data_IF_081137105170
#
_entry.id   IF_081137105170
#
_cell.length_a   1.000
_cell.length_b   1.000
_cell.length_c   1.000
_cell.angle_alpha   90.00
_cell.angle_beta   90.00
_cell.angle_gamma   90.00
#
_symmetry.space_group_name_H-M   'P 1'
#
loop_
_entity.id
_entity.type
_entity.pdbx_description
1 polymer ?
#
# COMPACT_ATOMS: atom_id res chain seq x y z
N UNK A 1 10.66 -8.95 -22.12
CA UNK A 1 9.94 -7.44 -22.25
C UNK A 1 9.30 -7.71 -21.11
N UNK A 2 8.77 -7.32 -19.87
CA UNK A 2 7.54 -7.41 -18.98
C UNK A 2 6.36 -6.40 -19.66
N UNK A 3 5.44 -6.85 -19.67
CA UNK A 3 3.95 -6.28 -20.19
C UNK A 3 3.82 -4.81 -19.33
N UNK A 4 3.70 -4.24 -19.48
CA UNK A 4 2.96 -2.98 -18.89
C UNK A 4 1.49 -3.40 -18.03
N UNK A 5 1.60 -3.97 -16.28
CA UNK A 5 0.67 -4.38 -16.10
C UNK A 5 -0.78 -3.58 -15.60
N UNK A 6 -1.59 -3.61 -16.23
CA UNK A 6 -2.95 -2.69 -16.02
C UNK A 6 -2.97 -2.87 -14.39
N UNK A 7 -3.81 -2.31 -13.67
CA UNK A 7 -4.20 -2.35 -12.29
C UNK A 7 -5.01 -3.53 -12.53
N UNK A 8 -5.43 -4.68 -11.57
CA UNK A 8 -6.05 -5.75 -11.60
C UNK A 8 -7.27 -5.10 -10.77
N UNK A 9 -8.11 -5.64 -10.84
CA UNK A 9 -10.10 -5.37 -10.47
C UNK A 9 -9.74 -6.20 -9.38
N UNK A 10 -10.30 -6.09 -8.12
CA UNK A 10 -10.45 -6.98 -7.01
C UNK A 10 -9.46 -7.35 -6.46
N UNK A 11 -8.25 -6.70 -6.37
CA UNK A 11 -7.02 -6.49 -6.26
C UNK A 11 -6.63 -5.74 -4.46
N UNK A 12 -5.91 -5.87 -3.69
CA UNK A 12 -5.37 -5.41 -2.83
C UNK A 12 -3.88 -4.95 -3.14
N UNK A 13 -3.32 -3.75 -3.36
CA UNK A 13 -1.82 -3.70 -3.48
C UNK A 13 -1.29 -3.15 -2.48
N UNK A 14 -0.13 -3.73 -2.07
CA UNK A 14 1.22 -3.54 -0.41
C UNK A 14 1.95 -2.69 -0.82
N UNK A 15 1.49 -1.05 -1.10
CA UNK A 15 3.02 -0.18 -1.42
C UNK A 15 3.47 0.50 -0.65
N UNK A 16 5.20 0.04 -1.29
CA UNK A 16 5.91 0.97 -0.05
C UNK A 16 5.93 2.00 -0.31
N UNK A 17 6.33 2.95 0.51
CA UNK A 17 6.27 5.01 0.45
C UNK A 17 8.09 4.90 0.81
N UNK A 18 8.26 6.52 0.58
CA UNK A 18 9.84 6.90 0.97
C UNK A 18 10.22 6.61 2.81
N UNK A 19 11.26 6.34 2.84
CA UNK A 19 11.85 6.14 4.48
C UNK A 19 12.74 7.72 4.70
N UNK A 20 12.51 9.09 3.87
CA UNK A 20 12.74 9.81 3.88
C UNK A 20 13.09 10.95 2.62
N UNK A 21 13.60 10.37 1.45
CA UNK A 21 14.27 10.52 0.42
C UNK A 21 12.94 10.41 -0.11
N UNK A 22 11.65 11.16 -1.18
CA UNK A 22 11.04 11.47 -2.13
C UNK A 22 11.33 10.45 -3.25
N UNK A 23 12.47 10.56 -3.77
CA UNK A 23 13.34 10.14 -5.01
C UNK A 23 13.62 8.26 -4.82
N UNK A 24 12.96 8.49 -3.24
CA UNK A 24 12.79 6.49 -3.77
C UNK A 24 11.30 6.04 -4.03
N UNK A 25 10.51 6.58 -3.95
CA UNK A 25 9.34 5.86 -4.78
C UNK A 25 9.21 5.85 -5.80
N UNK A 26 9.23 4.44 -6.03
CA UNK A 26 8.85 3.63 -7.40
C UNK A 26 8.21 4.26 -8.39
N UNK A 27 8.16 4.22 -9.87
CA UNK A 27 7.18 4.66 -11.13
C UNK A 27 6.24 3.66 -10.92
N UNK A 28 6.89 2.21 -10.22
CA UNK A 28 5.19 1.63 -10.27
C UNK A 28 4.12 1.68 -8.93
N UNK A 29 4.94 2.36 -7.92
CA UNK A 29 4.29 2.84 -6.54
C UNK A 29 3.46 3.73 -7.13
N UNK A 30 3.91 4.88 -7.70
CA UNK A 30 3.28 6.16 -8.37
C UNK A 30 2.33 5.99 -9.07
N UNK A 31 2.56 4.99 -10.28
CA UNK A 31 1.26 4.52 -11.03
C UNK A 31 0.17 3.61 -10.34
N UNK A 32 0.26 2.32 -9.22
CA UNK A 32 -0.61 2.30 -8.65
C UNK A 32 -1.62 2.97 -7.94
N UNK A 33 -0.89 4.12 -7.32
CA UNK A 33 -1.36 4.98 -5.98
C UNK A 33 -2.74 5.69 -6.98
N UNK A 34 -1.82 6.37 -8.53
CA UNK A 34 -2.41 7.13 -9.19
C UNK A 34 -4.25 6.36 -9.85
N UNK A 35 -3.74 4.98 -9.88
CA UNK A 35 -5.08 4.17 -10.85
C UNK A 35 -5.82 3.40 -9.81
N UNK A 36 -5.89 3.16 -8.58
CA UNK A 36 -6.64 3.02 -7.40
C UNK A 36 -8.25 3.62 -7.16
N UNK A 37 -8.98 2.93 -6.75
CA UNK A 37 -9.85 3.22 -6.44
C UNK A 37 -10.01 3.78 -4.76
N UNK A 38 -8.81 3.68 -4.46
CA UNK A 38 -8.85 4.18 -3.10
C UNK A 38 -7.46 3.66 -2.35
N UNK A 39 -7.35 4.16 -1.27
CA UNK A 39 -5.35 3.62 -0.70
C UNK A 39 -6.09 4.10 0.93
N UNK A 40 -5.81 3.18 1.50
CA UNK A 40 -5.81 2.80 2.90
C UNK A 40 -4.34 3.29 3.22
N UNK A 41 -4.53 4.13 4.15
CA UNK A 41 -2.92 4.55 5.13
C UNK A 41 -3.42 4.60 6.60
N UNK A 42 -2.51 4.73 7.21
CA UNK A 42 -2.18 4.33 8.74
C UNK A 42 -2.00 6.21 9.25
N UNK A 43 -1.24 6.64 8.51
CA UNK A 43 -1.62 8.42 9.31
C UNK A 43 -1.99 8.58 7.37
N UNK A 44 -2.97 9.07 7.12
CA UNK A 44 -3.84 10.25 6.34
C UNK A 44 -3.58 11.31 5.90
N UNK A 45 -2.91 11.88 7.21
CA UNK A 45 -2.46 13.28 7.12
C UNK A 45 -0.97 13.19 6.59
N UNK A 46 -0.19 12.39 7.24
CA UNK A 46 0.94 11.87 6.32
C UNK A 46 1.13 11.69 4.72
N UNK A 47 0.14 10.79 4.58
CA UNK A 47 0.45 10.45 3.53
C UNK A 47 -0.52 11.34 2.51
N UNK A 48 -1.56 12.06 2.82
CA UNK A 48 -2.20 13.09 2.36
C UNK A 48 -0.99 14.08 1.11
N UNK A 49 0.06 14.28 2.54
CA UNK A 49 1.44 15.12 2.18
C UNK A 49 2.04 14.59 0.96
N UNK A 50 2.31 13.20 0.81
CA UNK A 50 3.20 12.88 0.26
C UNK A 50 2.50 12.53 -1.69
N UNK A 51 1.05 12.47 -0.99
CA UNK A 51 0.41 12.30 -2.36
C UNK A 51 -0.07 13.99 -3.40
N UNK A 52 0.00 14.55 -2.61
CA UNK A 52 -0.28 16.05 -3.30
C UNK A 52 1.19 16.28 -3.87
N UNK A 53 2.49 15.97 -3.05
CA UNK A 53 3.75 16.09 -3.86
C UNK A 53 3.63 15.62 -4.90
N UNK A 54 2.86 14.22 -5.61
CA UNK A 54 3.29 13.88 -6.53
C UNK A 54 1.97 13.84 -7.56
N UNK A 55 0.66 14.81 -6.88
CA UNK A 55 0.21 15.19 -7.66
C UNK A 55 -1.13 13.87 -8.19
N UNK A 56 -1.56 13.08 -6.50
CA UNK A 56 -2.43 11.99 -6.80
C UNK A 56 -3.66 12.52 -5.86
N UNK A 57 -4.87 12.24 -6.44
CA UNK A 57 -6.27 12.86 -6.02
C UNK A 57 -6.82 11.64 -5.36
N UNK A 58 -6.12 10.13 -5.64
CA UNK A 58 -6.88 9.17 -5.01
C UNK A 58 -7.12 9.27 -3.87
N UNK A 59 -8.65 8.72 -3.64
CA UNK A 59 -9.73 8.75 -2.15
C UNK A 59 -8.77 7.74 -1.14
N UNK A 60 -8.68 9.11 -0.52
CA UNK A 60 -8.06 8.10 1.40
C UNK A 60 -9.04 7.99 2.42
N UNK A 61 -8.52 6.85 2.87
CA UNK A 61 -9.27 6.22 4.28
C UNK A 61 -8.05 5.92 5.01
N UNK A 62 -8.42 6.41 6.54
CA UNK A 62 -7.16 5.64 7.84
C UNK A 62 -8.03 4.21 7.67
N UNK A 63 -6.51 3.51 8.10
CA UNK A 63 -6.84 2.13 8.21
C UNK A 63 -5.15 1.70 9.73
N UNK A 64 -5.78 1.92 10.96
CA UNK A 64 -5.03 1.53 11.96
C UNK A 64 -5.21 0.55 12.55
N UNK A 65 -4.81 0.42 13.72
CA UNK A 65 -5.02 -1.16 14.82
C UNK A 65 -5.86 -1.04 15.58
N UNK A 66 -6.60 0.09 16.00
CA UNK A 66 -7.69 0.07 16.23
C UNK A 66 -8.92 0.15 15.53
N UNK A 67 -8.75 -0.04 14.49
CA UNK A 67 -10.14 -0.01 13.30
C UNK A 67 -9.68 -0.98 12.62
N UNK A 68 -9.10 -1.91 12.08
CA UNK A 68 -8.59 -2.97 11.21
C UNK A 68 -9.66 -3.83 10.72
N UNK A 69 -10.58 -4.35 11.98
CA UNK A 69 -11.42 -5.84 11.93
C UNK A 69 -12.33 -4.70 11.53
N UNK A 70 -13.12 -3.45 11.78
CA UNK A 70 -14.29 -2.74 11.10
C UNK A 70 -13.91 -2.04 10.13
N UNK A 71 -12.63 -2.05 9.45
CA UNK A 71 -12.74 -1.70 8.08
C UNK A 71 -12.25 -2.44 7.27
N UNK A 72 -12.36 -4.10 7.85
CA UNK A 72 -11.77 -5.47 7.19
C UNK A 72 -13.17 -5.50 6.06
N UNK A 73 -14.30 -5.81 6.74
CA UNK A 73 -15.41 -5.83 6.55
C UNK A 73 -15.55 -5.59 4.42
N UNK A 74 -15.14 -3.89 4.69
CA UNK A 74 -15.49 -2.82 3.97
C UNK A 74 -14.71 -2.80 2.63
N UNK A 75 -13.21 -3.45 3.03
CA UNK A 75 -12.42 -3.40 2.48
C UNK A 75 -12.62 -4.52 1.48
N UNK A 76 -12.67 -5.66 1.50
CA UNK A 76 -13.59 -7.44 1.59
C UNK A 76 -14.69 -7.02 0.02
N UNK A 77 -15.88 -5.76 0.89
CA UNK A 77 -16.90 -5.91 -0.05
C UNK A 77 -16.33 -5.11 -1.00
N UNK A 78 -15.69 -3.84 -0.91
CA UNK A 78 -15.09 -3.31 -2.05
C UNK A 78 -14.30 -3.85 -3.13
N UNK A 79 -13.29 -4.91 -2.92
CA UNK A 79 -12.31 -5.80 -3.76
C UNK A 79 -13.49 -6.85 -4.11
N UNK A 80 -14.79 -7.35 -3.44
CA UNK A 80 -15.58 -8.23 -4.48
C UNK A 80 -16.52 -7.07 -5.33
N UNK A 81 -16.53 -6.28 -5.30
CA UNK A 81 -17.18 -5.40 -6.19
C UNK A 81 -16.56 -4.96 -7.14
N UNK A 82 -15.00 -5.50 -6.82
CA UNK A 82 -14.18 -5.56 -8.34
C UNK A 82 -13.60 -4.06 -8.41
N UNK A 83 -13.48 -3.25 -7.31
CA UNK A 83 -12.56 -2.13 -6.72
C UNK A 83 -11.41 -2.73 -6.38
N UNK A 84 -10.07 -2.05 -6.95
CA UNK A 84 -9.02 -1.76 -6.61
C UNK A 84 -8.57 -1.19 -5.48
N UNK A 85 -7.55 -1.69 -4.57
CA UNK A 85 -6.78 -0.24 -3.29
C UNK A 85 -5.22 -0.39 -3.46
N UNK A 86 -5.09 0.23 -2.73
CA UNK A 86 -3.65 0.25 -1.59
C UNK A 86 -3.67 0.29 -0.74
N UNK A 87 -2.92 -0.84 -0.08
CA UNK A 87 -2.28 -0.13 1.11
C UNK A 87 -0.72 0.20 1.31
N UNK A 88 -0.81 1.34 1.83
CA UNK A 88 0.46 1.90 2.45
C UNK A 88 0.44 2.26 3.93
N UNK A 89 1.62 2.48 4.51
CA UNK A 89 2.40 2.95 5.31
C UNK A 89 2.83 3.94 5.39
N UNK A 90 3.04 4.67 6.99
CA UNK A 90 3.31 6.27 6.86
C UNK A 90 5.02 6.28 5.91
N UNK A 91 5.65 4.92 6.34
CA UNK A 91 7.48 4.74 5.87
C UNK A 91 7.43 3.76 5.72
N UNK A 92 8.16 3.51 4.34
CA UNK A 92 9.07 2.39 3.91
C UNK A 92 7.74 1.02 3.24
N UNK A 93 8.15 -0.18 3.48
CA UNK A 93 6.94 -1.53 3.13
C UNK A 93 6.40 -1.54 4.56
N UNK A 94 4.88 -1.75 3.75
CA UNK A 94 4.01 -1.90 4.77
C UNK A 94 4.45 -3.43 5.55
N UNK A 95 3.51 -3.66 6.74
CA UNK A 95 3.69 -5.24 7.12
C UNK A 95 4.59 -5.64 7.88
N UNK A 96 6.04 -4.83 8.31
CA UNK A 96 7.06 -4.89 8.97
C UNK A 96 7.13 -4.54 9.93
N UNK A 97 6.30 -2.73 10.31
CA UNK A 97 6.06 -2.37 12.04
C UNK A 97 4.67 -1.87 11.98
N UNK A 98 4.05 -1.95 10.90
CA UNK A 98 2.71 -0.87 10.52
C UNK A 98 1.53 -2.21 10.46
N UNK A 99 0.32 -1.14 11.07
CA UNK A 99 -1.18 -2.08 10.26
C UNK A 99 -1.42 -2.51 9.28
N UNK A 100 -2.13 -3.72 9.32
CA UNK A 100 -2.49 -4.13 8.08
C UNK A 100 -2.39 -5.69 7.94
N UNK A 101 -1.97 -6.50 9.19
CA UNK A 101 -1.19 -7.88 8.79
C UNK A 101 -2.74 -9.13 9.06
N UNK A 102 -3.57 -8.01 9.74
CA UNK A 102 -5.14 -8.91 10.05
C UNK A 102 -5.69 -8.91 8.48
N UNK A 103 -5.39 -7.87 8.02
CA UNK A 103 -6.03 -7.12 6.72
C UNK A 103 -5.91 -8.46 5.50
N UNK A 104 -4.36 -8.31 5.39
CA UNK A 104 -3.85 -9.39 4.39
C UNK A 104 -4.00 -10.84 4.65
N UNK A 105 -3.90 -11.10 5.70
CA UNK A 105 -4.01 -12.69 6.26
C UNK A 105 -5.38 -12.94 6.34
N UNK A 106 -6.66 -12.29 6.26
CA UNK A 106 -8.28 -12.41 5.95
C UNK A 106 -8.48 -12.52 4.33
N UNK A 107 -7.83 -11.82 4.04
CA UNK A 107 -7.46 -11.30 2.17
C UNK A 107 -7.34 -12.84 1.20
N UNK A 108 -6.27 -13.08 2.06
CA UNK A 108 -5.25 -14.72 1.71
C UNK A 108 -5.94 -15.13 1.49
N UNK A 109 -7.01 -15.58 2.88
CA UNK A 109 -7.49 -16.82 3.33
C UNK A 109 -8.83 -16.82 2.50
N UNK A 110 -9.75 -15.66 2.09
CA UNK A 110 -10.76 -15.96 1.15
C UNK A 110 -10.22 -15.63 -0.17
N UNK A 111 -8.90 -16.14 -0.56
CA UNK A 111 -8.57 -16.46 -1.87
C UNK A 111 -8.74 -14.69 -2.70
N UNK A 112 -8.54 -13.53 -1.91
CA UNK A 112 -8.66 -12.45 -2.76
C UNK A 112 -7.73 -11.75 -2.97
N UNK A 113 -7.08 -11.28 -4.03
CA UNK A 113 -5.88 -10.96 -4.99
C UNK A 113 -5.11 -9.82 -3.88
N UNK A 114 -3.70 -10.08 -3.23
CA UNK A 114 -2.98 -9.44 -2.70
C UNK A 114 -1.80 -9.15 -3.79
N UNK A 115 -1.30 -7.77 -3.53
CA UNK A 115 -0.36 -7.87 -5.17
C UNK A 115 0.69 -6.86 -4.09
N UNK A 116 2.06 -7.64 -3.99
CA UNK A 116 2.97 -6.49 -3.28
C UNK A 116 3.67 -5.52 -4.48
N UNK A 117 3.70 -4.39 -4.17
CA UNK A 117 4.56 -3.39 -5.03
C UNK A 117 5.97 -3.22 -4.36
N UNK A 118 7.12 -3.68 -4.69
CA UNK A 118 8.35 -3.39 -3.76
C UNK A 118 8.86 -1.88 -4.11
N UNK A 119 9.51 -1.29 -3.16
CA UNK A 119 9.47 -0.05 -2.78
C UNK A 119 10.80 -0.34 -1.44
N UNK A 120 11.15 1.21 -0.83
CA UNK A 120 11.92 0.94 0.18
C UNK A 120 11.77 0.38 1.53
N UNK A 121 12.70 -0.22 1.71
CA UNK A 121 13.09 -0.67 3.15
C UNK A 121 13.90 -0.43 4.25
N UNK A 122 13.55 0.08 5.22
CA UNK A 122 14.94 0.79 6.14
C UNK A 122 15.60 -0.36 7.05
N UNK A 123 15.38 -1.49 7.31
CA UNK A 123 16.00 -2.96 7.38
C UNK A 123 16.62 -3.43 6.58
N UNK A 124 16.53 -3.46 5.33
CA UNK A 124 17.32 -3.91 3.45
C UNK A 124 18.45 -2.72 3.75
N UNK A 125 17.64 -1.36 3.43
CA UNK A 125 18.92 -0.65 3.23
C UNK A 125 20.00 0.04 4.17
N UNK A 126 19.83 -0.55 5.60
CA UNK A 126 20.88 -0.42 6.72
C UNK A 126 21.49 -2.06 6.57
N UNK A 127 21.29 -3.16 6.06
CA UNK A 127 21.70 -4.45 5.78
C UNK A 127 22.67 -4.71 4.84
N UNK A 128 22.20 -3.87 3.80
CA UNK A 128 23.24 -4.04 2.40
C UNK A 128 24.44 -3.33 2.85
N UNK A 129 24.52 -1.98 3.69
CA UNK A 129 25.68 -1.69 3.79
C UNK A 129 26.31 -2.10 5.20
N UNK A 130 26.17 -3.38 5.61
CA UNK A 130 26.18 -3.64 7.21
C UNK A 130 27.61 -4.22 7.25
N UNK A 131 27.58 -4.82 6.40
CA UNK A 131 28.88 -6.17 6.24
C UNK A 131 29.12 -6.87 7.44
N UNK A 132 27.56 -7.79 7.42
CA UNK A 132 27.74 -8.31 8.30
C UNK A 132 26.74 -10.00 7.73
#
# INVERSE_FOLDING_TARGET
MQRTSTIKSGALYVVATPIGNLEDISARALRVLREVDGIAAEDTRYTSQLLAHFGIDTPLFSLHEHNEYARLEQIVRRLRQGQSLALVSDAGTPLISDPGFPLVRELRWQGLNVIPVPGPSSILAALSVAGL
#
